data_IF_268999725462
#
_entry.id   IF_268999725462
#
_cell.length_a   1.000
_cell.length_b   1.000
_cell.length_c   1.000
_cell.angle_alpha   90.00
_cell.angle_beta   90.00
_cell.angle_gamma   90.00
#
_symmetry.space_group_name_H-M   'P 1'
#
loop_
_entity.id
_entity.type
_entity.pdbx_description
1 polymer ?
#
# COMPACT_ATOMS: atom_id res chain seq x y z
N UNK A 1 -19.89 12.65 18.07
CA UNK A 1 -21.24 12.72 18.79
C UNK A 1 -22.17 11.88 18.12
N UNK A 2 -22.49 11.73 16.63
CA UNK A 2 -23.55 11.53 15.83
C UNK A 2 -23.44 10.19 15.43
N UNK A 3 -22.79 9.03 15.72
CA UNK A 3 -22.44 7.64 15.59
C UNK A 3 -22.25 7.44 14.26
N UNK A 4 -22.05 6.23 13.54
CA UNK A 4 -21.30 5.49 12.52
C UNK A 4 -22.73 6.18 11.31
N UNK A 5 -23.51 6.12 11.13
CA UNK A 5 -24.75 6.44 10.26
C UNK A 5 -24.52 7.60 9.47
N UNK A 6 -23.92 8.67 10.29
CA UNK A 6 -23.81 10.03 9.90
C UNK A 6 -22.64 10.29 9.13
N UNK A 7 -21.38 9.71 9.66
CA UNK A 7 -20.06 10.13 9.21
C UNK A 7 -20.02 9.97 7.64
N UNK A 8 -20.93 9.65 6.88
CA UNK A 8 -20.94 9.94 5.72
C UNK A 8 -21.62 11.12 4.89
N UNK A 9 -22.55 11.93 5.72
CA UNK A 9 -23.37 12.49 5.55
C UNK A 9 -22.42 14.41 5.65
N UNK A 10 -21.06 14.61 6.15
CA UNK A 10 -19.91 15.26 5.78
C UNK A 10 -19.29 14.65 4.43
N UNK A 11 -18.03 15.53 4.02
CA UNK A 11 -17.02 14.72 2.80
C UNK A 11 -16.16 13.41 3.69
N UNK A 12 -16.00 12.74 2.86
CA UNK A 12 -15.12 11.69 3.40
C UNK A 12 -14.87 10.68 2.22
N UNK A 13 -13.49 10.38 1.70
CA UNK A 13 -12.96 9.60 0.78
C UNK A 13 -12.86 8.55 1.62
N UNK A 14 -12.14 7.90 2.22
CA UNK A 14 -12.25 6.88 2.97
C UNK A 14 -13.28 5.91 3.26
N UNK A 15 -12.53 4.42 2.78
CA UNK A 15 -13.23 3.25 2.69
C UNK A 15 -13.91 3.08 4.68
N UNK A 16 -14.68 2.27 5.12
CA UNK A 16 -15.44 2.30 6.57
C UNK A 16 -13.75 2.14 7.53
N UNK A 17 -13.18 0.97 6.87
CA UNK A 17 -11.84 0.48 7.94
C UNK A 17 -11.51 1.17 8.76
N UNK A 18 -10.75 2.59 8.07
CA UNK A 18 -10.25 3.58 8.51
C UNK A 18 -11.11 4.53 9.52
N UNK A 19 -12.29 4.84 9.39
CA UNK A 19 -13.48 5.42 9.93
C UNK A 19 -13.21 4.78 11.49
N UNK A 20 -13.46 3.56 11.35
CA UNK A 20 -13.48 2.75 12.84
C UNK A 20 -12.32 3.68 13.64
N UNK A 21 -10.87 3.16 12.97
CA UNK A 21 -9.91 3.53 13.71
C UNK A 21 -9.85 5.12 14.29
N UNK A 22 -10.29 6.10 13.31
CA UNK A 22 -10.70 7.66 14.29
C UNK A 22 -11.74 8.01 14.56
N UNK A 23 -13.14 7.21 14.63
CA UNK A 23 -13.86 7.38 15.72
C UNK A 23 -13.52 6.34 16.84
N UNK A 24 -12.56 5.57 16.98
CA UNK A 24 -12.12 4.96 18.44
C UNK A 24 -10.99 6.13 19.28
N UNK A 25 -10.21 7.10 18.11
CA UNK A 25 -9.26 7.84 18.29
C UNK A 25 -10.25 8.77 19.00
N UNK A 26 -10.99 9.61 18.44
CA UNK A 26 -11.66 10.57 19.06
C UNK A 26 -12.76 10.26 20.09
N UNK A 27 -12.85 8.62 20.29
CA UNK A 27 -12.84 9.10 21.68
C UNK A 27 -12.15 8.83 23.22
N UNK A 28 -10.78 8.25 22.94
CA UNK A 28 -9.67 8.33 23.85
C UNK A 28 -9.02 10.37 23.38
N UNK A 29 -9.91 11.17 22.60
CA UNK A 29 -9.04 12.31 22.41
C UNK A 29 -8.92 12.87 23.64
N UNK A 30 -7.65 13.84 23.60
CA UNK A 30 -7.40 14.36 25.16
C UNK A 30 -6.53 13.38 26.02
N UNK A 31 -6.41 12.47 26.19
CA UNK A 31 -5.46 11.87 27.20
C UNK A 31 -4.11 12.44 26.26
N UNK A 32 -3.70 12.27 24.87
CA UNK A 32 -2.16 13.00 24.90
C UNK A 32 -2.51 14.25 23.94
N UNK A 33 -1.40 14.78 23.55
CA UNK A 33 -1.48 15.54 22.55
C UNK A 33 -2.39 15.03 21.05
N UNK A 34 -3.32 15.56 20.38
CA UNK A 34 -4.03 15.26 19.35
C UNK A 34 -3.25 14.86 18.30
N UNK A 35 -2.08 15.72 18.38
CA UNK A 35 -1.14 15.41 16.84
C UNK A 35 -0.25 14.10 17.28
N UNK A 36 0.05 13.62 18.35
CA UNK A 36 0.58 12.55 18.61
C UNK A 36 -0.51 11.21 18.04
N UNK A 37 -1.36 11.20 19.29
CA UNK A 37 -2.67 10.81 19.13
C UNK A 37 -2.95 10.12 18.03
N UNK A 38 -2.74 10.80 16.92
CA UNK A 38 -3.50 10.82 15.36
C UNK A 38 -1.88 10.10 14.45
N UNK A 39 -1.00 10.31 14.79
CA UNK A 39 0.07 9.81 14.35
C UNK A 39 0.46 8.31 14.64
N UNK A 40 -0.01 7.95 16.23
CA UNK A 40 -0.12 6.99 16.52
C UNK A 40 -0.29 5.42 16.07
N UNK A 41 -1.33 5.56 14.97
CA UNK A 41 -2.08 3.98 14.15
C UNK A 41 -0.36 3.87 12.90
N UNK A 42 0.20 4.86 12.64
CA UNK A 42 0.98 4.76 11.21
C UNK A 42 2.03 4.50 12.00
N UNK A 43 2.48 5.24 13.57
CA UNK A 43 3.82 4.58 14.03
C UNK A 43 3.79 3.34 14.56
N UNK A 44 2.93 2.57 15.14
CA UNK A 44 2.62 1.55 15.53
C UNK A 44 2.70 0.32 14.65
N UNK A 45 2.22 0.93 13.35
CA UNK A 45 2.01 -0.26 12.17
C UNK A 45 3.20 0.00 11.79
N UNK A 46 4.63 0.76 11.95
CA UNK A 46 5.99 0.89 11.43
C UNK A 46 6.80 -0.37 12.46
N UNK A 47 6.47 -0.18 13.51
CA UNK A 47 7.05 -1.00 14.53
C UNK A 47 6.47 -2.11 14.34
N UNK A 48 5.26 -2.50 14.27
CA UNK A 48 4.77 -3.97 13.91
C UNK A 48 5.05 -4.37 12.85
N UNK A 49 5.22 -3.65 11.56
CA UNK A 49 5.83 -4.20 10.54
C UNK A 49 7.29 -4.72 10.55
N UNK A 50 7.97 -3.55 11.30
CA UNK A 50 9.09 -3.84 11.77
C UNK A 50 9.88 -5.18 12.56
N UNK A 51 9.13 -5.71 13.45
CA UNK A 51 9.16 -6.55 14.13
C UNK A 51 8.25 -8.21 13.38
N UNK A 52 7.61 -8.08 12.57
CA UNK A 52 7.32 -8.81 11.49
C UNK A 52 8.10 -9.52 10.15
N UNK A 53 9.49 -7.91 9.96
CA UNK A 53 10.51 -8.13 9.05
C UNK A 53 11.02 -9.11 9.60
N UNK A 54 11.44 -8.62 10.87
CA UNK A 54 12.71 -9.50 11.85
C UNK A 54 11.76 -11.17 12.18
N UNK A 55 10.50 -11.42 12.13
CA UNK A 55 10.64 -12.99 12.16
C UNK A 55 10.18 -13.60 10.68
N UNK A 56 9.98 -12.90 9.90
CA UNK A 56 9.78 -13.93 8.35
C UNK A 56 11.26 -13.68 7.55
N UNK A 57 12.28 -12.85 7.93
CA UNK A 57 13.43 -12.84 7.36
C UNK A 57 14.46 -14.25 8.65
N UNK A 58 14.61 -13.77 9.96
CA UNK A 58 14.76 -14.64 10.93
C UNK A 58 14.50 -15.89 10.52
N UNK A 59 13.24 -16.48 10.27
CA UNK A 59 13.09 -17.92 9.98
C UNK A 59 13.37 -17.90 8.01
N UNK A 60 13.51 -16.97 7.20
CA UNK A 60 13.85 -17.23 6.11
C UNK A 60 15.31 -17.24 5.46
N UNK A 61 16.34 -16.80 6.48
CA UNK A 61 17.27 -16.52 6.38
C UNK A 61 18.24 -16.75 7.97
N UNK A 62 18.19 -15.46 8.86
CA UNK A 62 18.80 -15.99 10.15
C UNK A 62 18.43 -14.54 10.97
N UNK A 63 18.15 -14.92 12.19
CA UNK A 63 18.41 -13.63 13.12
C UNK A 63 18.65 -12.35 12.55
N UNK A 64 20.22 -12.59 13.07
CA UNK A 64 21.09 -11.29 12.50
C UNK A 64 20.57 -10.79 11.31
N UNK A 65 20.42 -11.04 10.22
CA UNK A 65 19.43 -11.03 8.88
C UNK A 65 18.21 -10.08 9.35
N UNK A 66 17.03 -10.55 10.24
CA UNK A 66 16.20 -10.27 10.94
C UNK A 66 16.22 -9.02 11.40
N UNK A 67 17.11 -9.28 12.33
CA UNK A 67 17.18 -7.76 12.99
C UNK A 67 18.22 -6.63 11.98
N UNK A 68 19.05 -6.78 11.02
CA UNK A 68 19.40 -6.14 9.95
C UNK A 68 17.99 -5.20 9.31
N UNK A 69 17.04 -6.31 8.42
CA UNK A 69 16.71 -5.97 7.13
C UNK A 69 14.76 -5.09 8.30
N UNK A 70 14.58 -5.36 9.51
CA UNK A 70 13.90 -4.60 11.02
C UNK A 70 14.52 -3.57 10.85
N UNK A 71 15.48 -3.53 11.29
CA UNK A 71 16.53 -2.15 11.20
C UNK A 71 16.38 -1.25 10.04
N UNK A 72 16.76 -1.70 9.06
CA UNK A 72 16.81 -1.22 7.90
C UNK A 72 15.14 -0.27 7.57
N UNK A 73 14.13 -0.86 7.48
CA UNK A 73 12.88 -0.67 7.72
C UNK A 73 12.32 0.63 8.77
N UNK A 74 12.38 0.01 9.97
CA UNK A 74 11.82 1.24 11.08
C UNK A 74 13.09 2.43 10.68
N UNK A 75 13.84 2.59 10.61
CA UNK A 75 14.53 3.75 10.80
C UNK A 75 15.12 4.21 9.28
N UNK A 76 14.26 3.88 7.73
CA UNK A 76 14.38 4.10 7.16
C UNK A 76 13.44 5.52 7.09
N UNK A 77 14.34 6.91 6.60
CA UNK A 77 13.86 8.27 6.72
C UNK A 77 12.63 8.23 5.86
N UNK A 78 12.42 7.59 4.38
CA UNK A 78 11.02 7.67 4.19
C UNK A 78 9.96 7.20 4.82
N UNK A 79 9.90 6.24 5.24
CA UNK A 79 8.97 5.52 6.49
C UNK A 79 8.63 6.23 7.42
N UNK A 80 9.84 6.97 7.61
CA UNK A 80 9.56 7.84 9.82
C UNK A 80 9.10 9.44 8.87
N UNK A 81 9.25 9.58 7.36
CA UNK A 81 8.54 10.79 6.79
C UNK A 81 6.70 10.92 6.93
N UNK A 82 6.60 9.87 6.01
CA UNK A 82 5.05 9.52 6.23
C UNK A 82 4.28 9.03 7.38
N UNK A 83 4.63 8.65 8.02
CA UNK A 83 4.05 7.92 9.30
C UNK A 83 4.51 9.02 10.53
N UNK A 84 5.58 9.06 11.28
CA UNK A 84 6.21 9.85 12.43
C UNK A 84 6.06 11.59 12.03
N UNK A 85 6.79 12.12 10.86
CA UNK A 85 6.78 13.48 10.55
C UNK A 85 5.29 14.16 9.98
N UNK A 86 4.99 13.06 8.67
CA UNK A 86 3.32 13.24 8.25
C UNK A 86 1.97 12.79 9.08
N UNK A 87 1.69 11.53 9.80
CA UNK A 87 0.90 10.93 9.92
C UNK A 87 -0.03 9.90 9.32
N UNK A 88 0.52 9.62 8.02
CA UNK A 88 -0.32 9.09 6.92
C UNK A 88 0.08 7.65 7.15
N UNK A 89 -1.10 7.16 6.73
CA UNK A 89 -1.59 5.75 7.41
C UNK A 89 -1.41 3.88 5.94
N UNK A 90 -0.37 4.84 5.41
CA UNK A 90 0.20 4.00 4.14
C UNK A 90 1.05 2.83 4.85
N UNK A 91 1.97 3.15 6.17
CA UNK A 91 2.43 2.00 7.02
C UNK A 91 1.36 1.22 7.55
N UNK A 92 -0.37 0.70 7.50
CA UNK A 92 -1.19 0.46 7.65
C UNK A 92 -1.48 -0.79 6.59
N UNK A 93 -1.27 -0.07 5.35
CA UNK A 93 -1.63 -0.57 3.90
C UNK A 93 -0.19 -1.99 3.96
N UNK A 94 1.17 -1.58 4.54
CA UNK A 94 2.35 -2.31 4.38
C UNK A 94 2.11 -3.55 5.14
N UNK A 95 1.80 -3.26 6.69
CA UNK A 95 1.43 -4.10 7.60
C UNK A 95 0.82 -5.24 6.86
N UNK A 96 -0.85 -4.80 6.89
CA UNK A 96 -1.86 -5.83 6.94
C UNK A 96 -1.35 -6.81 5.53
N UNK A 97 -0.72 -5.94 4.61
CA UNK A 97 -0.30 -6.88 3.38
C UNK A 97 0.58 -8.03 3.23
N UNK A 98 1.79 -7.20 4.60
CA UNK A 98 2.54 -8.56 5.07
C UNK A 98 2.31 -9.39 6.09
N UNK A 99 1.28 -9.27 6.87
CA UNK A 99 0.47 -10.19 7.48
C UNK A 99 -0.32 -10.90 6.64
N UNK A 100 -1.21 -10.26 5.70
CA UNK A 100 -1.81 -10.95 5.08
C UNK A 100 -1.00 -12.53 3.96
N UNK A 101 0.11 -12.13 3.55
CA UNK A 101 1.45 -13.18 3.09
C UNK A 101 1.77 -14.05 3.70
N UNK A 102 2.28 -13.77 4.86
CA UNK A 102 2.99 -14.62 5.98
C UNK A 102 2.15 -15.63 6.26
N UNK A 103 0.25 -14.86 6.77
CA UNK A 103 0.03 -15.95 7.49
C UNK A 103 -1.11 -17.00 6.28
N UNK A 104 -1.15 -16.66 5.31
CA UNK A 104 -1.92 -17.35 3.61
C UNK A 104 -1.35 -19.16 4.03
N UNK A 105 -0.08 -19.22 4.30
CA UNK A 105 0.29 -20.77 4.44
C UNK A 105 -0.29 -21.71 5.49
N UNK A 106 0.02 -20.62 6.78
CA UNK A 106 0.00 -20.68 8.78
C UNK A 106 -1.60 -21.42 9.06
N UNK A 107 -2.23 -19.64 8.66
CA UNK A 107 -3.92 -19.52 9.37
C UNK A 107 -4.35 -18.66 7.93
N UNK A 108 -4.91 -19.61 7.32
CA UNK A 108 -5.49 -18.78 5.63
C UNK A 108 -6.64 -17.93 6.10
N UNK A 109 -7.42 -18.53 7.11
CA UNK A 109 -8.29 -17.82 7.88
C UNK A 109 -8.46 -16.11 8.57
N UNK A 110 -7.03 -16.21 9.02
CA UNK A 110 -6.66 -14.84 9.54
C UNK A 110 -5.94 -14.08 8.64
N UNK A 111 -5.28 -14.87 7.01
CA UNK A 111 -4.96 -14.00 6.62
C UNK A 111 -6.60 -13.57 5.37
N UNK A 112 -7.27 -14.44 5.04
CA UNK A 112 -8.65 -13.94 4.75
C UNK A 112 -8.97 -12.60 5.29
N UNK A 113 -8.90 -12.80 6.33
CA UNK A 113 -9.58 -11.47 7.36
C UNK A 113 -8.70 -10.65 7.51
N UNK A 114 -7.77 -10.29 7.41
CA UNK A 114 -6.30 -9.35 7.05
C UNK A 114 -6.44 -8.56 5.93
N UNK A 115 -6.17 -9.68 4.97
CA UNK A 115 -6.33 -9.12 3.72
C UNK A 115 -7.81 -8.05 3.11
N UNK A 116 -9.00 -8.57 3.89
CA UNK A 116 -10.32 -7.96 3.87
C UNK A 116 -10.16 -6.28 4.76
N UNK A 117 -9.93 -6.68 6.38
CA UNK A 117 -9.70 -5.78 7.13
C UNK A 117 -8.53 -4.47 6.27
N UNK A 118 -7.38 -5.03 5.78
CA UNK A 118 -6.53 -4.01 4.83
C UNK A 118 -7.39 -3.23 3.90
N UNK A 119 -7.51 -3.86 2.70
CA UNK A 119 -8.68 -3.28 1.82
C UNK A 119 -9.98 -2.50 1.91
N UNK A 120 -10.57 -2.42 3.26
CA UNK A 120 -11.40 -1.91 4.05
C UNK A 120 -10.57 -0.19 4.66
N UNK A 121 -9.62 -0.12 5.08
CA UNK A 121 -8.91 0.72 5.77
C UNK A 121 -8.06 1.48 4.10
N UNK A 122 -7.58 0.96 3.83
CA UNK A 122 -6.73 1.16 2.07
C UNK A 122 -6.90 0.24 1.34
N UNK A 123 -7.79 0.66 0.09
CA UNK A 123 -8.08 -0.36 -1.30
C UNK A 123 -6.77 -0.68 -2.19
N UNK A 124 -5.52 -0.65 -1.87
CA UNK A 124 -4.31 -0.73 -2.34
C UNK A 124 -3.83 -2.18 -1.60
N UNK A 125 -4.37 -2.77 -0.48
CA UNK A 125 -3.84 -3.85 0.08
C UNK A 125 -4.40 -5.18 -0.58
N UNK A 126 -5.40 -4.82 -1.80
CA UNK A 126 -6.04 -6.26 -2.29
C UNK A 126 -5.47 -6.33 -3.52
N UNK A 127 -3.95 -5.51 -3.96
CA UNK A 127 -3.24 -5.38 -5.11
C UNK A 127 -2.59 -6.77 -4.51
N UNK A 128 -2.63 -7.11 -3.11
CA UNK A 128 -1.62 -8.54 -2.83
C UNK A 128 -3.05 -9.62 -3.05
N UNK A 129 -3.90 -9.55 -3.55
CA UNK A 129 -4.79 -10.75 -3.39
C UNK A 129 -4.01 -11.57 -4.90
N UNK A 130 -3.86 -10.73 -5.63
CA UNK A 130 -2.43 -11.92 -6.74
C UNK A 130 -1.75 -12.80 -6.50
N UNK A 131 -0.85 -11.95 -5.46
CA UNK A 131 0.31 -12.88 -4.53
C UNK A 131 -0.19 -13.82 -3.89
N UNK A 132 -1.43 -13.64 -3.13
CA UNK A 132 -2.18 -14.55 -2.25
C UNK A 132 -2.63 -15.64 -3.56
N UNK A 133 -3.37 -15.27 -4.66
CA UNK A 133 -4.07 -16.69 -5.25
C UNK A 133 -3.17 -17.11 -6.02
N UNK A 134 -1.26 -16.68 -6.03
CA UNK A 134 -0.18 -17.86 -6.57
C UNK A 134 0.23 -18.66 -5.02
N UNK A 135 0.28 -18.10 -4.30
CA UNK A 135 0.41 -18.71 -2.97
C UNK A 135 -0.52 -20.11 -2.70
N UNK A 136 -2.13 -19.67 -2.91
CA UNK A 136 -2.89 -21.08 -3.06
C UNK A 136 -2.62 -21.78 -4.00
N UNK A 137 -2.28 -21.47 -5.75
CA UNK A 137 -1.80 -22.27 -6.26
C UNK A 137 -0.44 -23.19 -6.07
N UNK A 138 0.50 -22.55 -5.48
CA UNK A 138 1.72 -23.23 -5.16
C UNK A 138 1.56 -24.30 -4.21
N UNK A 139 0.92 -23.67 -3.23
CA UNK A 139 0.57 -24.79 -2.02
C UNK A 139 -0.59 -25.41 -2.71
N UNK A 140 -1.03 -25.56 -3.75
CA UNK A 140 -2.33 -26.73 -4.30
C UNK A 140 -3.25 -26.55 -3.61
N UNK A 141 -3.76 -25.41 -3.08
CA UNK A 141 -5.10 -25.39 -1.91
C UNK A 141 -6.19 -26.15 -2.32
N UNK A 142 -7.27 -27.17 -1.65
CA UNK A 142 -8.71 -27.84 -2.53
C UNK A 142 -9.14 -26.36 -2.35
N UNK A 143 -10.19 -26.76 -3.07
CA UNK A 143 -11.17 -25.60 -4.17
C UNK A 143 -12.45 -25.06 -2.67
N UNK A 144 -12.53 -25.82 -1.60
CA UNK A 144 -13.03 -25.59 -0.13
C UNK A 144 -12.04 -24.74 0.72
N UNK A 145 -10.73 -24.91 0.96
CA UNK A 145 -9.96 -24.03 1.20
C UNK A 145 -10.08 -22.54 0.63
N UNK A 146 -10.07 -22.64 -0.98
CA UNK A 146 -9.87 -21.53 -1.51
C UNK A 146 -11.52 -20.54 -1.47
N UNK A 147 -12.75 -21.58 -1.12
CA UNK A 147 -14.18 -20.74 -1.55
C UNK A 147 -14.10 -20.32 0.15
N UNK A 148 -13.70 -21.02 1.35
CA UNK A 148 -13.62 -20.67 2.57
C UNK A 148 -13.00 -18.94 3.05
N UNK A 149 -11.73 -19.35 2.18
CA UNK A 149 -10.99 -17.63 1.89
C UNK A 149 -11.80 -16.60 1.54
N UNK A 150 -12.30 -16.97 0.29
CA UNK A 150 -12.94 -15.89 -0.51
C UNK A 150 -14.04 -15.45 0.10
N UNK A 151 -14.91 -16.93 0.58
CA UNK A 151 -16.15 -16.30 1.47
C UNK A 151 -15.84 -15.34 2.77
N UNK A 152 -14.58 -15.57 3.77
CA UNK A 152 -14.50 -14.64 4.77
C UNK A 152 -14.01 -14.05 4.44
N UNK A 153 -13.13 -13.28 3.18
CA UNK A 153 -12.57 -11.69 2.72
C UNK A 153 -13.91 -11.28 2.20
N UNK A 154 -15.31 -11.65 1.16
CA UNK A 154 -16.23 -10.77 1.56
C UNK A 154 -16.95 -10.83 2.37
N UNK A 155 -17.23 -11.23 3.64
CA UNK A 155 -18.13 -11.24 5.04
C UNK A 155 -17.31 -10.19 5.11
N UNK A 156 -16.29 -10.06 5.61
CA UNK A 156 -15.42 -9.21 6.17
C UNK A 156 -15.67 -7.85 5.77
N UNK A 157 -15.58 -7.70 4.60
CA UNK A 157 -15.87 -6.47 3.89
C UNK A 157 -17.00 -5.94 3.89
N UNK A 158 -17.79 -6.20 3.34
CA UNK A 158 -19.22 -6.24 3.50
C UNK A 158 -20.05 -5.99 5.03
N UNK A 159 -19.41 -6.52 6.11
CA UNK A 159 -19.95 -5.92 7.78
C UNK A 159 -19.14 -5.02 7.70
N UNK A 160 -18.34 -5.02 7.24
CA UNK A 160 -17.16 -3.46 7.55
C UNK A 160 -18.67 -2.37 7.05
N UNK A 161 -18.88 -2.02 6.41
CA UNK A 161 -19.76 -1.04 5.84
C UNK A 161 -21.17 -1.27 6.63
N UNK A 162 -21.89 -1.95 7.52
CA UNK A 162 -22.93 -2.68 7.87
C UNK A 162 -22.99 -1.21 8.84
N UNK A 163 -22.16 -0.96 9.71
CA UNK A 163 -22.66 0.43 10.64
C UNK A 163 -22.71 1.67 9.94
N UNK A 164 -22.07 1.67 8.89
CA UNK A 164 -22.22 3.62 8.33
C UNK A 164 -23.21 3.31 7.26
N UNK A 165 -23.69 2.19 6.71
CA UNK A 165 -25.04 1.68 6.02
C UNK A 165 -26.15 3.17 6.21
N UNK A 166 -25.95 4.02 4.77
CA UNK A 166 -27.60 5.02 5.29
C UNK A 166 -28.04 4.39 3.96
N UNK A 167 -29.76 4.64 3.85
CA UNK A 167 -30.62 4.34 3.25
C UNK A 167 -30.86 2.82 3.44
N UNK A 168 -31.85 2.40 2.23
CA UNK A 168 -32.74 1.33 2.00
C UNK A 168 -31.97 -0.09 2.00
N UNK A 169 -30.71 -0.41 1.18
CA UNK A 169 -30.15 -1.30 0.66
C UNK A 169 -28.63 -1.23 0.52
N UNK A 170 -27.96 -2.15 1.32
CA UNK A 170 -26.48 -1.71 1.60
C UNK A 170 -25.76 -2.50 0.49
N UNK A 171 -26.04 -3.02 -0.79
CA UNK A 171 -25.34 -2.68 -2.05
C UNK A 171 -24.51 -2.01 -2.84
N UNK A 172 -26.10 -1.12 -2.69
CA UNK A 172 -26.08 0.37 -3.38
C UNK A 172 -25.28 1.46 -2.88
N UNK A 173 -24.90 1.17 -1.50
CA UNK A 173 -24.49 2.21 -0.42
C UNK A 173 -22.86 1.60 -0.84
N UNK A 174 -22.56 0.62 -0.90
CA UNK A 174 -21.02 0.03 -0.74
C UNK A 174 -20.56 0.68 -2.25
N UNK A 175 -21.49 0.31 -3.52
CA UNK A 175 -21.11 0.33 -4.89
C UNK A 175 -21.09 2.02 -4.91
N UNK A 176 -21.78 2.81 -4.29
CA UNK A 176 -21.96 4.20 -4.03
C UNK A 176 -20.40 4.23 -3.81
N UNK A 177 -19.97 4.46 -2.51
CA UNK A 177 -18.83 4.47 -1.59
C UNK A 177 -17.90 4.09 -2.63
N UNK A 178 -17.58 3.39 -2.80
CA UNK A 178 -16.24 2.70 -3.72
C UNK A 178 -16.36 3.48 -5.00
N UNK A 179 -17.37 3.67 -6.18
CA UNK A 179 -17.47 4.88 -6.92
C UNK A 179 -16.96 6.35 -6.47
N UNK A 180 -17.30 6.54 -5.31
CA UNK A 180 -16.81 8.42 -4.75
C UNK A 180 -15.92 8.31 -3.94
N UNK A 181 -15.31 6.95 -3.74
CA UNK A 181 -13.33 6.85 -2.89
C UNK A 181 -12.93 6.90 -4.34
N UNK A 182 -12.79 6.28 -5.12
CA UNK A 182 -12.31 5.94 -6.57
C UNK A 182 -12.23 7.29 -7.75
N UNK A 183 -13.55 7.75 -7.79
CA UNK A 183 -13.55 9.17 -8.74
C UNK A 183 -13.18 10.26 -8.22
N UNK A 184 -12.97 10.53 -6.80
CA UNK A 184 -12.54 11.40 -6.36
C UNK A 184 -11.34 12.16 -6.57
N UNK A 185 -10.03 11.69 -7.10
CA UNK A 185 -9.11 12.34 -7.84
C UNK A 185 -8.94 11.73 -8.88
N UNK A 186 -9.66 11.53 -9.95
CA UNK A 186 -9.45 11.68 -11.39
C UNK A 186 -8.44 11.82 -12.32
N UNK A 187 -6.86 12.10 -11.40
CA UNK A 187 -5.81 12.88 -12.40
C UNK A 187 -4.98 11.14 -12.40
N UNK A 188 -4.10 11.70 -13.35
CA UNK A 188 -3.02 10.97 -13.93
C UNK A 188 -1.38 10.77 -13.11
N UNK A 189 -1.51 11.42 -12.09
CA UNK A 189 -0.59 11.59 -11.12
C UNK A 189 -0.90 12.44 -10.46
N UNK A 190 -1.18 12.35 -9.17
CA UNK A 190 -1.23 13.51 -7.46
C UNK A 190 -0.06 13.49 -7.47
N UNK A 191 1.38 14.86 -7.79
CA UNK A 191 2.31 14.79 -6.82
C UNK A 191 3.09 13.48 -7.14
N UNK A 192 2.59 12.30 -7.62
CA UNK A 192 3.73 10.82 -7.63
C UNK A 192 4.66 10.82 -8.70
N UNK A 193 5.55 10.63 -8.30
CA UNK A 193 7.10 10.69 -8.98
C UNK A 193 6.73 9.39 -9.81
N UNK A 194 6.21 9.27 -10.76
CA UNK A 194 5.34 7.68 -11.55
C UNK A 194 5.49 8.49 -13.00
N UNK A 195 5.53 7.08 -13.82
CA UNK A 195 5.80 7.22 -15.32
C UNK A 195 4.55 8.40 -15.64
N UNK A 196 3.25 8.64 -15.05
CA UNK A 196 2.55 9.54 -15.79
C UNK A 196 2.97 11.52 -15.20
N UNK A 197 3.75 11.41 -14.14
CA UNK A 197 3.96 12.29 -13.83
C UNK A 197 5.36 13.02 -14.90
N UNK A 198 5.70 12.00 -15.61
CA UNK A 198 6.54 13.10 -16.49
C UNK A 198 6.07 13.91 -17.01
N UNK A 199 4.86 14.04 -17.58
CA UNK A 199 3.96 14.77 -18.45
C UNK A 199 3.23 15.59 -17.86
N UNK A 200 3.06 15.81 -16.52
CA UNK A 200 2.98 17.08 -15.60
C UNK A 200 2.05 16.53 -14.57
N UNK A 201 1.87 16.78 -13.15
CA UNK A 201 1.05 16.49 -12.38
C UNK A 201 -0.50 17.23 -12.45
N UNK A 202 -1.72 16.33 -12.02
CA UNK A 202 -2.65 16.66 -11.79
C UNK A 202 -3.83 16.94 -13.20
N UNK A 203 -2.94 16.71 -14.61
CA UNK A 203 -3.55 16.42 -15.78
C UNK A 203 -4.75 15.14 -15.36
N UNK A 204 -6.06 15.90 -15.81
CA UNK A 204 -7.14 14.83 -15.76
C UNK A 204 -7.22 14.04 -16.32
N UNK A 205 -7.75 12.75 -16.20
CA UNK A 205 -7.92 11.51 -16.54
C UNK A 205 -8.83 11.51 -17.74
N UNK A 206 -8.43 10.96 -19.24
CA UNK A 206 -9.36 11.12 -20.27
C UNK A 206 -10.49 10.48 -19.93
N UNK A 207 -11.76 10.67 -20.38
CA UNK A 207 -13.22 10.33 -20.38
C UNK A 207 -13.11 8.58 -21.04
N UNK A 208 -11.84 8.70 -21.59
CA UNK A 208 -11.77 7.42 -22.56
C UNK A 208 -10.69 6.27 -22.52
N UNK A 209 -11.19 5.06 -21.95
CA UNK A 209 -10.92 4.21 -21.32
C UNK A 209 -8.84 4.21 -21.24
N UNK A 210 -8.09 4.78 -21.42
CA UNK A 210 -6.70 4.86 -22.15
C UNK A 210 -6.03 4.48 -21.05
N UNK A 211 -5.45 5.34 -20.02
CA UNK A 211 -4.60 5.00 -19.57
C UNK A 211 -4.56 4.43 -17.93
N UNK A 212 -5.61 4.16 -17.56
CA UNK A 212 -5.46 3.35 -16.19
C UNK A 212 -5.67 2.04 -16.92
N UNK A 213 -6.22 1.52 -18.10
CA UNK A 213 -6.18 0.37 -18.62
C UNK A 213 -4.27 -0.20 -18.77
N UNK A 214 -4.20 0.82 -19.54
CA UNK A 214 -2.70 0.60 -20.17
C UNK A 214 -1.82 0.29 -19.12
N UNK A 215 -1.54 1.54 -17.77
CA UNK A 215 -0.99 0.95 -16.50
C UNK A 215 -1.03 -0.59 -16.03
N UNK A 216 -2.73 -1.02 -16.03
CA UNK A 216 -2.93 -2.32 -15.37
C UNK A 216 -2.27 -3.54 -16.26
N UNK A 217 -2.35 -3.15 -17.97
CA UNK A 217 -1.83 -4.33 -18.83
C UNK A 217 0.01 -4.67 -18.16
N UNK A 218 0.27 -3.06 -18.45
CA UNK A 218 1.79 -3.21 -17.54
C UNK A 218 1.99 -3.87 -16.52
N UNK A 219 1.79 -3.18 -15.76
CA UNK A 219 1.46 -4.01 -14.21
C UNK A 219 1.58 -5.67 -14.18
N UNK A 220 0.52 -6.12 -14.90
CA UNK A 220 0.29 -7.98 -15.48
C UNK A 220 1.53 -8.23 -15.67
N UNK A 221 1.57 -7.21 -17.08
CA UNK A 221 3.36 -8.34 -18.04
C UNK A 221 4.18 -8.01 -17.26
N UNK A 222 4.70 -7.05 -16.14
CA UNK A 222 5.89 -7.20 -15.44
C UNK A 222 5.49 -7.92 -14.22
N UNK A 223 4.71 -8.31 -13.35
CA UNK A 223 4.08 -9.03 -12.38
C UNK A 223 4.71 -10.61 -12.85
N UNK A 224 3.90 -11.05 -14.27
CA UNK A 224 4.36 -11.97 -14.70
C UNK A 224 5.73 -12.52 -15.15
N UNK A 225 6.50 -11.37 -15.91
CA UNK A 225 7.42 -11.58 -15.75
C UNK A 225 8.90 -12.00 -14.47
N UNK A 226 8.39 -11.20 -13.65
CA UNK A 226 8.95 -11.19 -12.19
C UNK A 226 8.67 -12.79 -11.82
N UNK A 227 7.45 -13.34 -11.58
CA UNK A 227 6.77 -14.46 -11.35
C UNK A 227 7.74 -15.30 -12.25
N UNK A 228 7.90 -15.47 -13.54
CA UNK A 228 8.81 -16.53 -14.03
C UNK A 228 9.96 -16.55 -13.55
N UNK A 229 10.80 -15.88 -13.19
CA UNK A 229 11.78 -16.10 -12.49
C UNK A 229 11.81 -16.27 -10.80
N UNK A 230 11.29 -15.39 -10.30
CA UNK A 230 11.18 -15.54 -8.97
C UNK A 230 10.57 -17.16 -8.28
N UNK A 231 9.75 -17.53 -8.97
CA UNK A 231 8.73 -18.86 -8.76
C UNK A 231 9.09 -19.42 -7.75
N UNK A 232 10.17 -19.88 -8.18
CA UNK A 232 11.27 -21.27 -7.77
C UNK A 232 12.19 -21.09 -6.55
N UNK A 233 12.39 -19.36 -6.42
CA UNK A 233 13.23 -19.18 -5.38
C UNK A 233 12.12 -19.13 -3.95
N UNK A 234 13.10 -18.96 -2.97
CA UNK A 234 13.12 -18.72 -1.37
C UNK A 234 12.08 -17.46 -1.21
N UNK A 235 11.42 -16.76 -0.42
CA UNK A 235 10.69 -15.86 -0.26
C UNK A 235 10.16 -14.52 -2.02
N UNK A 236 9.59 -15.97 -2.70
CA UNK A 236 9.48 -15.22 -4.09
C UNK A 236 7.92 -14.69 -3.67
N UNK A 237 7.11 -14.54 -2.90
CA UNK A 237 5.62 -14.14 -2.69
C UNK A 237 5.97 -12.33 -2.68
N UNK A 238 7.45 -12.02 -1.96
CA UNK A 238 7.75 -10.88 -1.48
C UNK A 238 8.16 -10.17 -2.18
N UNK A 239 9.57 -10.97 -2.72
CA UNK A 239 9.51 -10.19 -4.30
C UNK A 239 8.58 -9.46 -5.14
N UNK A 240 8.07 -10.64 -5.76
CA UNK A 240 6.18 -10.04 -5.90
C UNK A 240 5.79 -9.06 -5.62
N UNK A 241 5.44 -9.12 -4.55
CA UNK A 241 4.91 -8.41 -3.63
C UNK A 241 5.19 -6.94 -3.91
N UNK A 242 6.54 -6.78 -3.55
CA UNK A 242 7.19 -5.71 -3.65
C UNK A 242 7.06 -5.20 -5.66
N UNK A 243 7.43 -5.54 -6.45
CA UNK A 243 7.17 -5.18 -7.63
C UNK A 243 6.48 -5.41 -8.19
N UNK A 244 4.67 -5.85 -7.35
CA UNK A 244 3.30 -5.37 -7.47
C UNK A 244 3.32 -4.40 -6.95
N UNK A 245 3.41 -3.85 -6.18
CA UNK A 245 3.53 -2.64 -5.61
C UNK A 245 4.45 -1.37 -6.31
N UNK A 246 5.44 -1.76 -6.52
CA UNK A 246 6.18 -1.00 -7.26
C UNK A 246 6.13 -0.43 -8.77
N UNK A 247 5.15 -1.41 -9.37
CA UNK A 247 5.00 -1.32 -10.78
C UNK A 247 3.25 -0.88 -10.63
N UNK A 248 2.64 -0.73 -9.53
CA UNK A 248 1.21 0.12 -9.48
C UNK A 248 1.32 1.09 -9.17
N UNK A 249 2.57 2.13 -8.29
CA UNK A 249 2.69 3.17 -8.32
C UNK A 249 3.01 4.02 -9.17
N UNK A 250 4.10 3.55 -10.23
CA UNK A 250 4.27 3.81 -11.31
C UNK A 250 3.78 3.97 -12.42
N UNK A 251 2.85 2.72 -12.91
CA UNK A 251 2.30 2.54 -13.93
C UNK A 251 0.68 2.93 -13.94
N UNK A 252 -0.44 2.89 -12.65
CA UNK A 252 -1.25 2.92 -12.64
C UNK A 252 -1.42 4.65 -12.27
N UNK A 253 -2.98 5.24 -12.60
CA UNK A 253 -2.84 6.62 -12.76
C UNK A 253 -3.75 6.69 -11.34
N UNK A 254 -4.07 7.82 -11.20
CA UNK A 254 -4.87 8.04 -9.45
C UNK A 254 -3.71 7.98 -8.60
N UNK A 255 -2.60 7.65 -8.63
CA UNK A 255 -1.22 8.04 -7.46
C UNK A 255 -1.20 9.01 -6.66
N UNK A 256 -1.01 8.38 -5.75
CA UNK A 256 -0.57 10.13 -4.76
C UNK A 256 0.89 9.37 -4.44
N UNK A 257 1.94 10.89 -4.30
CA UNK A 257 2.86 10.46 -3.93
C UNK A 257 3.72 9.36 -2.43
N UNK A 258 2.55 9.85 -1.85
CA UNK A 258 2.69 8.51 -0.37
C UNK A 258 2.13 7.09 -0.77
N UNK A 259 1.82 6.71 -1.61
CA UNK A 259 1.61 5.37 -2.14
C UNK A 259 2.72 4.21 -2.62
N UNK A 260 3.74 4.99 -2.38
CA UNK A 260 5.15 4.35 -2.64
C UNK A 260 5.36 3.44 -1.83
N UNK A 261 4.93 4.14 -0.31
CA UNK A 261 5.72 3.02 1.07
C UNK A 261 5.14 1.40 0.70
N UNK A 262 4.13 1.08 0.04
CA UNK A 262 3.97 -0.34 0.84
C UNK A 262 4.95 -1.17 0.09
N UNK A 263 6.25 -0.89 -1.00
CA UNK A 263 7.21 -1.19 -1.02
C UNK A 263 8.06 -1.66 -0.64
N UNK A 264 8.62 -1.09 0.43
CA UNK A 264 10.02 -1.51 1.48
C UNK A 264 9.63 -2.48 2.29
N UNK A 265 8.34 -3.03 3.01
CA UNK A 265 8.28 -3.87 3.76
C UNK A 265 8.82 -5.51 3.15
N UNK A 266 8.09 -5.59 1.77
CA UNK A 266 8.38 -6.88 0.68
C UNK A 266 9.78 -6.50 0.09
N UNK A 267 10.17 -5.36 0.00
CA UNK A 267 11.69 -5.55 -0.38
C UNK A 267 13.08 -5.37 -0.04
N UNK A 268 12.80 -5.27 1.66
CA UNK A 268 13.61 -5.37 2.18
C UNK A 268 13.90 -6.56 2.70
N UNK A 269 12.36 -7.44 2.64
CA UNK A 269 12.46 -8.61 3.00
C UNK A 269 13.11 -9.60 2.07
N UNK A 270 12.93 -9.19 1.10
CA UNK A 270 13.63 -9.50 -0.81
C UNK A 270 14.49 -9.26 -0.33
N UNK A 271 15.72 -7.75 -0.24
CA UNK A 271 17.20 -7.90 -0.29
C UNK A 271 17.97 -8.98 1.18
N UNK A 272 17.02 -9.02 2.24
CA UNK A 272 17.59 -9.93 2.79
C UNK A 272 18.31 -11.31 2.02
N UNK A 273 17.71 -11.80 1.63
CA UNK A 273 17.78 -12.94 0.58
C UNK A 273 18.59 -12.48 -0.68
N UNK A 274 18.32 -11.38 -1.49
CA UNK A 274 18.65 -10.97 -2.52
C UNK A 274 19.85 -9.91 -2.30
N UNK A 275 21.20 -9.41 -1.56
CA UNK A 275 21.58 -8.14 -1.09
C UNK A 275 21.76 -7.23 -2.34
N UNK A 276 21.29 -7.21 -3.62
CA UNK A 276 21.47 -6.23 -4.92
C UNK A 276 20.55 -5.90 -4.66
N UNK A 277 18.87 -6.34 -4.18
CA UNK A 277 18.38 -5.44 -3.89
C UNK A 277 18.34 -4.81 -3.12
N UNK A 278 19.20 -4.07 -2.29
CA UNK A 278 19.65 -3.26 -1.61
C UNK A 278 19.48 -2.01 -2.41
N UNK A 279 20.50 -1.77 -3.56
CA UNK A 279 20.23 -0.97 -4.50
C UNK A 279 18.79 -0.09 -4.66
N UNK A 280 17.99 -0.63 -5.33
CA UNK A 280 16.86 -0.25 -5.24
C UNK A 280 16.29 0.18 -4.04
N UNK A 281 16.41 -0.60 -2.80
CA UNK A 281 15.79 -0.52 -1.77
C UNK A 281 16.00 0.58 -1.19
N UNK A 282 17.63 1.33 -0.93
CA UNK A 282 18.02 2.71 -0.60
C UNK A 282 17.54 3.91 -2.00
N UNK A 283 17.55 3.15 -3.04
CA UNK A 283 17.35 4.30 -4.03
C UNK A 283 15.84 4.99 -3.82
N UNK A 284 14.87 3.40 -3.79
CA UNK A 284 13.37 4.04 -4.05
C UNK A 284 13.25 5.00 -2.77
N UNK A 285 14.22 4.71 -1.35
CA UNK A 285 13.88 5.66 -0.28
C UNK A 285 13.93 7.00 -0.65
N UNK A 286 15.40 7.39 -1.50
CA UNK A 286 15.88 8.54 -1.15
C UNK A 286 14.99 9.30 -2.44
N UNK A 287 14.46 8.84 -3.43
CA UNK A 287 13.62 9.68 -4.56
C UNK A 287 11.99 9.61 -3.83
N UNK A 288 11.67 8.79 -2.68
CA UNK A 288 10.55 8.90 -1.96
C UNK A 288 10.25 9.65 -0.89
N UNK A 289 11.63 10.67 -0.34
CA UNK A 289 12.41 11.32 0.47
C UNK A 289 11.60 12.90 -0.47
N UNK A 290 12.40 12.55 -1.35
CA UNK A 290 12.26 13.70 -2.58
C UNK A 290 10.63 14.01 -3.04
N UNK A 291 10.04 13.33 -3.12
CA UNK A 291 8.62 13.02 -3.60
C UNK A 291 7.39 13.74 -2.64
N UNK A 292 7.82 13.09 -1.73
CA UNK A 292 7.22 13.96 -0.05
C UNK A 292 7.36 14.98 0.07
N UNK A 293 9.10 15.19 0.04
CA UNK A 293 9.25 16.90 0.41
C UNK A 293 8.86 17.75 -0.66
N UNK A 294 8.99 17.54 -2.18
CA UNK A 294 7.94 18.19 -3.18
C UNK A 294 6.51 18.18 -2.96
N UNK A 295 6.05 17.28 -2.36
CA UNK A 295 4.30 17.59 -2.18
C UNK A 295 3.97 18.08 -0.72
N UNK A 296 4.88 18.12 0.22
CA UNK A 296 4.65 19.36 1.58
C UNK A 296 5.15 20.51 0.75
N UNK A 297 6.31 20.69 0.37
CA UNK A 297 6.38 22.26 0.13
C UNK A 297 4.97 22.44 -1.28
N UNK A 298 4.93 22.06 -2.02
CA UNK A 298 3.61 22.25 -2.95
C UNK A 298 2.55 22.66 -2.29
N UNK A 299 2.21 21.92 -0.88
CA UNK A 299 0.71 22.38 -0.43
C UNK A 299 1.00 22.96 0.46
N UNK A 300 2.06 23.24 1.28
CA UNK A 300 2.56 24.03 2.38
C UNK A 300 2.69 25.46 2.30
N UNK A 301 2.94 25.73 0.89
CA UNK A 301 3.49 26.64 0.33
C UNK A 301 3.17 27.42 -1.11
N UNK A 302 1.80 27.43 -1.23
CA UNK A 302 0.65 27.63 -2.06
C UNK A 302 0.80 27.51 -3.49
N UNK A 303 1.10 25.98 -3.40
CA UNK A 303 1.58 25.21 -4.90
C UNK A 303 2.82 25.36 -5.53
N UNK A 304 3.71 26.23 -4.79
CA UNK A 304 5.19 26.30 -4.99
C UNK A 304 5.54 25.26 -5.22
N UNK A 305 6.61 24.72 -6.65
CA UNK A 305 7.25 24.02 -6.95
C UNK A 305 8.60 23.70 -6.68
N UNK A 306 9.10 23.00 -5.58
CA UNK A 306 10.27 22.96 -5.65
C UNK A 306 11.71 22.44 -6.17
N UNK A 307 11.21 21.74 -6.78
CA UNK A 307 11.91 21.11 -8.00
C UNK A 307 11.68 21.80 -9.34
N UNK A 308 13.07 21.82 -10.32
CA UNK A 308 12.05 21.98 -11.84
C UNK A 308 11.67 20.74 -12.51
N UNK A 309 11.23 20.98 -13.29
CA UNK A 309 10.37 19.34 -13.96
C UNK A 309 11.50 18.72 -14.63
N UNK A 310 12.74 18.78 -15.22
CA UNK A 310 13.58 18.22 -15.81
C UNK A 310 14.16 17.35 -14.08
N UNK A 311 14.37 17.81 -13.19
CA UNK A 311 15.11 17.23 -11.95
C UNK A 311 13.64 16.47 -11.51
N UNK A 312 12.16 16.23 -11.41
CA UNK A 312 10.95 15.46 -11.29
C UNK A 312 11.17 14.41 -12.16
N UNK A 313 11.45 14.98 -13.33
CA UNK A 313 11.63 13.22 -14.22
C UNK A 313 12.47 12.80 -14.43
N UNK A 314 14.24 13.06 -14.07
CA UNK A 314 15.25 12.62 -13.25
C UNK A 314 14.70 11.50 -12.40
N UNK A 315 14.19 11.91 -11.08
CA UNK A 315 13.62 10.78 -10.38
C UNK A 315 12.67 10.36 -10.65
N UNK A 316 11.93 10.24 -11.79
CA UNK A 316 10.93 9.25 -11.92
C UNK A 316 11.70 8.17 -12.90
N UNK A 317 12.54 8.73 -13.85
CA UNK A 317 13.50 7.87 -14.59
C UNK A 317 14.10 6.96 -13.71
N UNK A 318 14.92 7.47 -12.56
CA UNK A 318 15.40 6.87 -11.45
C UNK A 318 14.22 5.35 -10.94
N UNK A 319 13.17 6.05 -10.69
CA UNK A 319 12.59 4.99 -10.17
C UNK A 319 12.30 3.60 -11.14
N UNK A 320 12.13 4.40 -12.70
CA UNK A 320 11.79 3.32 -13.58
C UNK A 320 13.23 2.27 -13.92
N UNK A 321 14.12 3.00 -13.66
CA UNK A 321 15.49 2.13 -13.67
C UNK A 321 15.48 0.82 -12.53
N UNK A 322 15.47 1.47 -11.34
CA UNK A 322 14.60 0.76 -9.81
C UNK A 322 14.19 -0.16 -10.19
N UNK A 323 13.16 -0.06 -10.54
CA UNK A 323 11.77 -1.13 -10.89
C UNK A 323 12.79 -2.41 -11.85
N UNK A 324 13.52 -2.23 -13.07
CA UNK A 324 14.39 -2.92 -13.84
C UNK A 324 14.95 -3.21 -12.85
N UNK A 325 15.73 -3.29 -11.89
CA UNK A 325 17.02 -3.59 -11.12
C UNK A 325 16.49 -4.63 -9.97
N UNK A 326 15.08 -4.77 -9.89
CA UNK A 326 13.84 -4.81 -8.71
C UNK A 326 14.00 -6.60 -9.22
N UNK A 327 13.35 -6.47 -10.52
CA UNK A 327 13.22 -7.48 -11.46
C UNK A 327 14.36 -8.36 -11.79
N UNK A 328 15.32 -7.98 -12.58
CA UNK A 328 16.72 -8.43 -12.99
C UNK A 328 18.14 -8.20 -11.95
#
# INVERSE_FOLDING_TARGET
ENGFKDFYQGWSDYLPGYLYVLWFLGKIRGIIPDVLLYKLPAILADLATGFLIYKIVGKLKNSKWGLIASSLYIFNPAILTNSTFWGQIDSITSLLSILSIYFAPVNFLLSSFLLALGTLIKPQVAFIAAVIFLVMIKNRWKLKKILSYIFLSLIVFVLGFIPFASGNNLFSFIAERLSTSSGQYPYTSINAFNFWGIFGFWNKESSTLAPMIVGVIIVLIISGLVLLKVWKKKGWEYQLASVVFLSCFLFLTRMHERHLLPVFAPLVISASLVPDLLIPYVGLSLTYLANLYYSYIWITYDFRTVFPQGLIAFFILINLVLLVFTIW
#
